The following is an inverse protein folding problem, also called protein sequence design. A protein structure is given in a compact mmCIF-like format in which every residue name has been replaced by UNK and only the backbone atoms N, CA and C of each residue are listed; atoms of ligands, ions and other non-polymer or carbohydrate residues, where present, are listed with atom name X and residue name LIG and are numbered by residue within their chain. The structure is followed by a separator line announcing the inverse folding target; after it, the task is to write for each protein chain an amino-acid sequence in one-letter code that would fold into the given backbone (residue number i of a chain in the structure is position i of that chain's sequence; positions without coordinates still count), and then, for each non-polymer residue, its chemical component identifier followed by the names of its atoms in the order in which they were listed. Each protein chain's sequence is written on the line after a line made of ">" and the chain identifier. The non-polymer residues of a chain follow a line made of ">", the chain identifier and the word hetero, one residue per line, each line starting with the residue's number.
data_IF_339463612622
#
_entry.id   IF_339463612622
#
_cell.length_a   1.000
_cell.length_b   1.000
_cell.length_c   1.000
_cell.angle_alpha   90.00
_cell.angle_beta   90.00
_cell.angle_gamma   90.00
#
_symmetry.space_group_name_H-M   'P 1'
#
loop_
_entity.id
_entity.type
_entity.pdbx_description
1 polymer ?
#
# COMPACT_ATOMS: atom_id res chain seq x y z
N UNK A 1 6.60 10.27 3.37
CA UNK A 1 6.36 11.00 1.85
C UNK A 1 6.00 9.62 1.20
N UNK A 2 5.60 10.25 -0.09
CA UNK A 2 5.56 9.11 -0.95
C UNK A 2 6.47 9.18 -2.56
N UNK A 3 6.48 7.81 -3.18
CA UNK A 3 7.85 8.11 -4.42
C UNK A 3 7.38 6.94 -5.06
N UNK A 4 7.76 7.29 -6.47
CA UNK A 4 7.28 6.16 -7.18
C UNK A 4 8.37 4.77 -7.38
N UNK A 5 8.09 3.97 -7.54
CA UNK A 5 8.67 2.80 -7.35
C UNK A 5 10.06 2.54 -9.04
N UNK A 6 10.91 2.39 -8.73
CA UNK A 6 12.54 3.25 -10.06
C UNK A 6 12.70 4.33 -10.35
N UNK A 7 12.04 5.14 -9.45
CA UNK A 7 11.83 6.59 -9.51
C UNK A 7 12.32 6.97 -9.00
N UNK A 8 12.78 8.54 -9.34
CA UNK A 8 13.80 9.54 -8.28
C UNK A 8 12.64 10.34 -7.72
N UNK A 9 13.01 11.03 -6.48
CA UNK A 9 12.18 12.43 -6.32
C UNK A 9 12.91 13.18 -5.20
N UNK A 10 12.65 14.20 -5.21
CA UNK A 10 13.58 14.89 -3.94
C UNK A 10 12.56 15.21 -2.78
N UNK A 11 13.74 15.31 -1.68
CA UNK A 11 13.66 15.01 0.00
C UNK A 11 13.61 16.52 0.21
N UNK A 12 12.28 17.48 1.14
CA UNK A 12 12.64 18.67 1.28
C UNK A 12 12.21 19.13 2.23
N UNK A 13 12.60 20.01 2.82
CA UNK A 13 11.64 20.43 3.97
C UNK A 13 10.65 20.45 4.44
N UNK A 14 9.79 20.19 3.47
CA UNK A 14 8.04 19.63 3.50
C UNK A 14 7.88 18.11 4.26
N UNK A 15 9.33 17.49 3.99
CA UNK A 15 8.93 16.24 4.31
C UNK A 15 10.14 15.65 5.89
N UNK A 16 10.93 16.62 5.88
CA UNK A 16 11.67 16.51 6.83
C UNK A 16 12.33 17.75 7.31
N UNK A 17 12.21 18.32 8.49
CA UNK A 17 12.91 19.60 9.02
C UNK A 17 12.95 19.71 10.69
N UNK A 18 14.42 20.68 10.73
CA UNK A 18 14.66 20.60 11.85
C UNK A 18 15.02 22.25 12.13
N UNK A 19 15.06 23.13 13.06
CA UNK A 19 15.20 24.09 13.35
C UNK A 19 15.48 24.39 14.90
N UNK A 20 16.68 25.32 14.76
CA UNK A 20 17.26 25.61 15.99
C UNK A 20 17.30 27.35 16.21
N UNK A 21 17.17 27.77 17.46
CA UNK A 21 16.81 29.34 17.31
C UNK A 21 18.27 30.50 17.25
N UNK A 22 19.53 29.11 17.41
CA UNK A 22 20.57 30.30 17.28
C UNK A 22 21.84 29.56 15.94
N UNK A 23 21.26 28.08 15.56
CA UNK A 23 21.82 27.88 14.88
C UNK A 23 21.10 27.74 13.34
N UNK A 24 21.93 28.63 12.17
CA UNK A 24 21.63 28.73 11.01
C UNK A 24 21.04 27.50 10.07
N UNK A 25 20.42 27.47 9.12
CA UNK A 25 19.68 25.90 8.41
C UNK A 25 20.54 25.18 7.95
N UNK A 26 22.15 26.37 7.45
CA UNK A 26 22.58 26.21 6.21
C UNK A 26 23.73 24.70 7.60
N UNK A 27 23.76 25.16 8.98
CA UNK A 27 24.87 24.56 9.82
C UNK A 27 23.84 23.74 10.37
N UNK A 28 23.21 22.95 10.20
CA UNK A 28 22.23 21.87 11.14
C UNK A 28 22.44 21.01 10.10
N UNK A 29 22.63 19.97 10.77
CA UNK A 29 23.37 18.68 9.70
C UNK A 29 22.37 17.23 10.10
N UNK A 30 21.61 16.85 9.24
CA UNK A 30 21.12 15.38 9.15
C UNK A 30 22.12 14.05 8.92
N UNK A 31 22.96 13.43 10.00
CA UNK A 31 23.63 12.30 9.88
C UNK A 31 22.58 11.03 9.17
N UNK A 32 22.79 10.36 8.36
CA UNK A 32 22.39 9.35 7.91
C UNK A 32 23.19 8.02 8.60
N UNK A 33 21.99 7.60 9.35
CA UNK A 33 22.99 6.37 10.59
C UNK A 33 22.66 4.66 9.85
N UNK A 34 21.76 4.84 9.10
CA UNK A 34 21.06 3.67 8.10
C UNK A 34 20.42 4.34 7.28
N UNK A 35 21.07 3.87 5.84
CA UNK A 35 20.49 4.14 4.56
C UNK A 35 19.14 3.21 4.27
N UNK A 36 18.34 3.71 3.24
CA UNK A 36 17.01 2.78 3.07
C UNK A 36 17.45 1.25 2.53
N UNK A 37 16.25 0.61 2.50
CA UNK A 37 16.58 -1.02 2.48
C UNK A 37 16.04 -1.12 0.72
N UNK A 38 15.61 -0.10 0.07
CA UNK A 38 15.11 -0.37 -1.37
C UNK A 38 15.46 0.84 -2.15
N UNK A 39 16.07 1.32 -1.73
CA UNK A 39 16.87 2.22 -2.02
C UNK A 39 17.46 3.50 -1.49
N UNK A 40 18.10 4.36 -2.61
CA UNK A 40 19.59 5.01 -2.00
C UNK A 40 19.45 6.77 -1.73
N UNK A 41 20.20 7.30 -0.75
CA UNK A 41 19.69 9.01 -0.81
C UNK A 41 20.74 8.91 -1.63
N UNK A 42 20.66 10.51 -2.31
CA UNK A 42 21.78 11.29 -3.03
C UNK A 42 21.85 12.45 -2.81
N UNK A 43 22.64 13.06 -2.82
CA UNK A 43 22.89 14.87 -2.59
C UNK A 43 23.62 15.49 -3.77
N UNK A 44 23.25 16.61 -3.94
CA UNK A 44 24.15 17.45 -5.12
C UNK A 44 24.59 17.07 -6.37
N UNK A 45 23.82 16.31 -6.95
CA UNK A 45 24.28 15.94 -8.42
C UNK A 45 24.64 14.60 -8.59
N UNK A 46 24.51 13.76 -7.58
CA UNK A 46 24.37 12.11 -7.46
C UNK A 46 25.60 11.77 -6.31
N UNK A 47 25.72 12.16 -5.78
CA UNK A 47 26.84 11.33 -4.35
C UNK A 47 26.23 10.79 -3.61
N UNK A 48 26.15 9.65 -3.17
CA UNK A 48 25.40 9.19 -2.23
C UNK A 48 26.04 9.83 -0.68
N UNK A 49 24.44 10.39 0.14
CA UNK A 49 24.12 10.87 0.61
C UNK A 49 24.72 10.14 2.43
N UNK A 50 25.46 10.24 2.91
CA UNK A 50 25.48 9.91 4.68
C UNK A 50 25.61 11.54 5.41
N UNK A 51 25.30 12.21 4.81
CA UNK A 51 24.79 13.64 5.72
C UNK A 51 24.43 15.04 4.46
N UNK A 52 23.34 15.85 5.06
CA UNK A 52 22.97 16.75 4.63
C UNK A 52 22.82 17.68 5.37
N UNK A 53 21.91 18.61 4.77
CA UNK A 53 21.79 20.15 5.94
C UNK A 53 20.35 20.27 5.65
N UNK A 54 19.74 21.04 6.46
CA UNK A 54 18.39 21.67 6.63
C UNK A 54 17.99 22.37 4.90
N UNK A 55 19.37 23.18 5.22
CA UNK A 55 19.39 23.97 3.59
C UNK A 55 19.35 23.16 2.41
N UNK A 56 20.99 21.94 2.03
CA UNK A 56 19.92 20.85 1.10
C UNK A 56 18.51 20.36 0.94
N UNK A 57 17.87 20.32 1.82
CA UNK A 57 16.34 20.09 1.87
C UNK A 57 15.65 21.09 1.25
N UNK A 58 16.04 22.67 1.96
CA UNK A 58 14.76 23.81 1.30
C UNK A 58 15.23 23.75 -0.01
N UNK A 59 16.58 23.56 -0.36
CA UNK A 59 17.12 23.89 -2.09
C UNK A 59 16.86 22.53 -2.77
N UNK A 60 16.34 21.58 -1.76
CA UNK A 60 15.94 20.22 -2.91
C UNK A 60 17.15 19.35 -3.30
N UNK A 61 18.26 20.03 -3.16
CA UNK A 61 19.21 19.04 -3.16
C UNK A 61 19.91 17.55 -2.78
N UNK A 62 18.56 16.79 -1.60
CA UNK A 62 18.60 15.64 -1.40
C UNK A 62 17.65 15.00 -2.25
N UNK A 63 17.73 13.75 -2.54
CA UNK A 63 16.95 12.74 -3.65
C UNK A 63 16.86 11.04 -3.13
N UNK A 64 15.99 10.62 -2.88
CA UNK A 64 15.48 8.95 -2.69
C UNK A 64 15.25 8.84 -4.07
N UNK A 65 16.22 7.58 -4.31
CA UNK A 65 16.26 6.92 -5.29
C UNK A 65 16.17 5.66 -5.19
N UNK A 66 14.63 4.95 -5.72
CA UNK A 66 13.99 3.81 -5.51
C UNK A 66 14.59 2.78 -6.44
N UNK A 67 15.28 1.89 -5.78
CA UNK A 67 16.02 0.68 -6.18
C UNK A 67 15.16 -0.28 -7.27
N UNK A 68 13.96 -0.07 -7.55
CA UNK A 68 13.32 -0.46 -8.11
C UNK A 68 12.17 -2.04 -7.94
N UNK A 69 13.16 -2.89 -6.41
CA UNK A 69 13.00 -4.26 -6.04
C UNK A 69 11.78 -4.31 -5.23
N UNK A 70 10.90 -3.12 -4.59
CA UNK A 70 9.70 -3.46 -3.89
C UNK A 70 9.07 -1.89 -3.97
N UNK A 71 7.88 -2.21 -3.50
CA UNK A 71 6.86 -0.87 -3.17
C UNK A 71 6.29 -1.32 -1.82
N UNK A 72 6.00 -0.45 -1.37
CA UNK A 72 5.78 0.19 -0.32
C UNK A 72 6.44 0.79 1.35
N UNK A 73 6.49 0.23 2.61
CA UNK A 73 7.60 1.24 3.25
C UNK A 73 9.15 1.01 2.93
N UNK A 74 10.12 1.83 3.32
CA UNK A 74 11.32 2.49 3.23
C UNK A 74 11.17 2.95 4.44
N UNK A 75 12.51 3.30 4.77
CA UNK A 75 13.03 4.35 6.23
C UNK A 75 14.82 4.11 5.89
N UNK A 76 14.41 5.50 6.49
CA UNK A 76 16.71 5.47 6.82
C UNK A 76 16.35 6.64 8.40
N UNK A 77 17.50 5.97 9.25
CA UNK A 77 17.56 6.13 9.90
C UNK A 77 18.64 7.85 10.16
N UNK A 78 18.41 8.65 10.88
CA UNK A 78 19.02 9.83 10.98
C UNK A 78 19.91 10.23 12.39
N UNK A 79 20.67 10.39 12.90
CA UNK A 79 20.96 11.51 13.61
C UNK A 79 20.91 13.31 13.47
N UNK A 80 20.70 14.44 13.98
CA UNK A 80 20.81 15.79 14.11
C UNK A 80 22.04 16.10 14.82
N UNK A 81 22.54 17.32 14.44
CA UNK A 81 23.84 18.18 14.95
C UNK A 81 23.68 19.80 14.47
N UNK A 82 24.07 20.57 14.98
CA UNK A 82 24.41 22.03 14.88
C UNK A 82 25.47 22.45 14.91
N UNK A 83 26.67 21.22 15.35
CA UNK A 83 27.98 21.15 15.24
C UNK A 83 28.71 21.38 16.58
N UNK A 84 27.60 21.87 17.55
CA UNK A 84 28.45 22.09 19.01
C UNK A 84 27.50 20.71 19.66
N UNK A 85 26.00 20.74 19.39
CA UNK A 85 25.12 19.61 20.29
C UNK A 85 24.84 18.62 19.38
N UNK A 86 24.30 17.60 20.02
CA UNK A 86 23.69 16.18 19.50
C UNK A 86 22.33 15.76 19.65
N UNK A 87 21.56 15.63 18.74
CA UNK A 87 20.24 15.52 18.84
C UNK A 87 18.88 15.94 18.50
N UNK A 88 18.03 16.41 19.08
CA UNK A 88 16.68 16.93 18.95
C UNK A 88 16.11 17.01 20.36
N UNK A 89 15.14 17.85 20.33
CA UNK A 89 14.52 17.99 21.76
C UNK A 89 12.99 17.15 21.33
N UNK A 90 12.51 16.44 22.32
CA UNK A 90 11.58 15.81 22.08
C UNK A 90 10.99 16.20 23.68
N UNK A 91 9.39 17.31 23.67
CA UNK A 91 9.00 16.86 25.25
C UNK A 91 10.23 17.61 26.06
N UNK A 92 10.82 18.40 25.57
CA UNK A 92 11.70 19.03 26.49
C UNK A 92 13.48 18.52 26.83
N UNK A 93 13.53 17.03 26.40
CA UNK A 93 14.52 16.14 26.66
C UNK A 93 15.16 16.05 25.33
N UNK A 94 16.54 15.86 25.69
CA UNK A 94 17.44 15.67 24.19
C UNK A 94 17.61 14.12 24.29
N UNK A 95 17.07 13.86 22.91
CA UNK A 95 17.04 12.37 22.39
C UNK A 95 18.44 12.29 21.41
N UNK A 96 19.64 11.50 21.44
CA UNK A 96 20.63 11.62 21.09
C UNK A 96 20.44 9.82 19.86
N UNK A 97 19.74 9.54 20.80
CA UNK A 97 19.43 7.89 19.24
C UNK A 97 18.82 8.32 18.14
N UNK A 98 19.49 7.41 16.78
CA UNK A 98 18.85 7.59 15.40
C UNK A 98 17.39 8.05 15.62
N UNK A 99 16.45 8.77 15.33
CA UNK A 99 15.54 8.84 14.15
C UNK A 99 15.19 8.56 13.54
N UNK A 100 14.05 7.81 13.05
CA UNK A 100 13.46 7.57 11.79
C UNK A 100 12.50 8.53 10.84
N UNK A 101 13.16 7.85 9.59
CA UNK A 101 12.49 8.71 8.68
C UNK A 101 11.63 7.99 7.75
N UNK A 102 10.40 7.76 7.32
CA UNK A 102 9.97 6.88 6.61
C UNK A 102 9.55 7.25 5.20
N UNK A 103 9.96 6.49 4.37
CA UNK A 103 9.47 6.71 2.86
C UNK A 103 8.56 5.55 2.17
N UNK A 104 7.19 6.00 1.73
CA UNK A 104 6.87 5.17 1.35
C UNK A 104 6.56 5.53 -0.47
N UNK A 105 7.22 3.97 -0.92
CA UNK A 105 6.98 3.57 -2.25
C UNK A 105 6.01 3.45 -3.23
N UNK A 106 5.00 4.01 -3.95
CA UNK A 106 4.15 3.81 -4.46
C UNK A 106 4.58 2.90 -5.38
N UNK A 107 3.83 1.72 -6.12
CA UNK A 107 4.39 1.12 -7.06
C UNK A 107 4.43 2.20 -8.28
N UNK A 108 5.14 1.53 -9.20
CA UNK A 108 5.40 1.96 -10.75
C UNK A 108 4.23 1.40 -11.36
N UNK A 109 2.83 2.03 -11.96
CA UNK A 109 2.20 1.85 -12.96
C UNK A 109 2.79 1.74 -14.57
N UNK A 110 3.29 1.35 -15.05
CA UNK A 110 3.99 1.16 -16.69
C UNK A 110 2.60 0.93 -17.20
N UNK A 111 1.65 1.65 -17.66
CA UNK A 111 0.68 0.94 -18.77
C UNK A 111 -0.98 1.28 -18.15
N UNK A 112 -1.53 2.50 -18.68
CA UNK A 112 -3.02 2.98 -18.19
C UNK A 112 -3.07 3.00 -17.08
N UNK A 113 -2.64 4.24 -16.58
CA UNK A 113 -3.64 5.31 -15.54
C UNK A 113 -3.85 4.17 -13.96
N UNK A 114 -3.02 3.58 -13.62
CA UNK A 114 -2.82 3.13 -12.46
C UNK A 114 -4.24 2.80 -11.18
N UNK A 115 -5.76 3.19 -11.90
CA UNK A 115 -6.38 2.23 -11.33
C UNK A 115 -6.86 1.20 -11.32
N UNK A 116 -7.10 0.41 -9.65
CA UNK A 116 -7.69 -0.19 -9.63
C UNK A 116 -8.99 0.06 -10.63
N UNK A 117 -9.26 -0.62 -11.60
CA UNK A 117 -10.36 -0.67 -12.55
C UNK A 117 -11.09 -1.82 -11.83
N UNK A 118 -12.64 -1.69 -11.74
CA UNK A 118 -13.46 -2.51 -10.97
C UNK A 118 -14.08 -2.61 -12.47
N UNK A 119 -13.61 -3.55 -13.56
CA UNK A 119 -14.71 -3.84 -14.75
C UNK A 119 -15.42 -4.72 -13.91
N UNK A 120 -16.80 -4.57 -13.79
CA UNK A 120 -17.62 -5.16 -13.28
C UNK A 120 -18.51 -4.62 -12.39
N UNK A 121 -19.94 -4.14 -12.81
CA UNK A 121 -20.95 -3.99 -11.80
C UNK A 121 -22.24 -4.10 -12.29
N UNK A 122 -22.61 -5.10 -12.79
CA UNK A 122 -23.58 -5.84 -12.90
C UNK A 122 -23.70 -6.89 -12.34
N UNK A 123 -24.39 -6.81 -11.61
CA UNK A 123 -25.41 -8.27 -10.55
C UNK A 123 -25.24 -8.93 -11.32
N UNK A 124 -25.25 -10.78 -11.15
CA UNK A 124 -25.43 -11.50 -12.32
C UNK A 124 -27.00 -11.47 -12.85
N UNK A 125 -27.43 -11.38 -13.44
CA UNK A 125 -28.62 -11.36 -14.02
C UNK A 125 -29.75 -12.71 -13.73
N UNK A 126 -29.00 -14.01 -12.84
CA UNK A 126 -29.69 -14.87 -12.93
C UNK A 126 -29.52 -15.55 -11.78
N UNK A 127 -30.53 -15.75 -11.10
CA UNK A 127 -30.54 -16.60 -9.74
C UNK A 127 -30.58 -18.43 -10.19
N UNK A 128 -29.25 -18.86 -10.11
CA UNK A 128 -28.83 -20.15 -10.72
C UNK A 128 -28.81 -21.28 -9.42
N UNK A 129 -29.57 -22.65 -9.71
CA UNK A 129 -29.83 -23.69 -8.63
C UNK A 129 -28.75 -24.22 -8.79
N UNK A 130 -28.05 -24.58 -7.86
CA UNK A 130 -26.65 -25.51 -7.77
C UNK A 130 -27.11 -27.25 -6.61
N UNK A 131 -28.65 -27.33 -7.00
CA UNK A 131 -28.75 -28.64 -6.73
C UNK A 131 -29.09 -28.61 -4.78
N UNK A 132 -29.59 -29.52 -4.37
CA UNK A 132 -29.88 -29.81 -2.81
C UNK A 132 -30.59 -28.30 -2.28
N UNK A 133 -31.46 -27.21 -2.91
CA UNK A 133 -32.28 -26.24 -2.26
C UNK A 133 -30.91 -25.24 -2.41
N UNK A 134 -29.90 -24.96 -3.05
CA UNK A 134 -28.80 -24.12 -3.18
C UNK A 134 -29.19 -23.34 -4.21
N UNK A 135 -29.43 -22.05 -3.93
CA UNK A 135 -29.72 -20.85 -5.04
C UNK A 135 -28.48 -19.70 -4.49
N UNK A 136 -28.06 -19.21 -5.63
CA UNK A 136 -26.87 -18.18 -5.93
C UNK A 136 -26.60 -18.04 -6.71
N UNK A 137 -25.46 -17.42 -6.95
CA UNK A 137 -24.50 -16.85 -8.27
C UNK A 137 -23.36 -17.37 -8.41
N UNK A 138 -22.73 -17.25 -9.02
CA UNK A 138 -21.29 -17.79 -9.59
C UNK A 138 -20.37 -16.64 -9.47
N UNK A 139 -19.44 -15.98 -9.04
CA UNK A 139 -18.81 -15.05 -8.66
C UNK A 139 -17.62 -15.71 -9.42
N UNK A 140 -16.90 -14.10 -10.58
CA UNK A 140 -16.02 -14.13 -11.49
C UNK A 140 -15.72 -13.32 -11.88
N UNK A 141 -14.78 -13.15 -12.59
CA UNK A 141 -13.86 -12.06 -13.36
C UNK A 141 -14.46 -10.81 -14.09
N UNK A 142 -15.58 -11.42 -14.54
CA UNK A 142 -16.82 -10.74 -15.63
C UNK A 142 -17.56 -9.70 -14.27
N UNK A 143 -17.87 -9.84 -13.17
CA UNK A 143 -18.64 -9.25 -11.94
C UNK A 143 -17.45 -8.73 -11.01
N UNK A 144 -16.22 -8.97 -10.78
CA UNK A 144 -15.47 -8.64 -9.89
C UNK A 144 -13.94 -8.78 -10.62
N UNK A 145 -13.36 -7.99 -10.84
CA UNK A 145 -11.78 -7.94 -11.42
C UNK A 145 -10.94 -7.40 -11.28
N UNK A 146 -9.79 -7.21 -10.32
CA UNK A 146 -8.74 -6.16 -10.99
C UNK A 146 -7.44 -6.70 -11.32
N UNK A 147 -6.95 -6.64 -11.57
CA UNK A 147 -5.57 -6.57 -12.78
C UNK A 147 -4.87 -5.41 -12.17
N UNK A 148 -3.68 -6.05 -11.82
CA UNK A 148 -1.98 -5.73 -11.72
C UNK A 148 -1.35 -6.09 -12.38
N UNK A 149 -0.59 -5.33 -13.10
CA UNK A 149 0.22 -5.71 -14.13
C UNK A 149 1.52 -6.34 -13.61
N UNK A 150 1.91 -6.00 -12.19
CA UNK A 150 3.20 -6.49 -11.70
C UNK A 150 2.62 -7.52 -10.22
N UNK A 151 1.59 -8.32 -10.37
CA UNK A 151 1.29 -9.04 -9.46
C UNK A 151 0.24 -10.14 -9.68
N UNK A 152 0.48 -11.22 -9.58
CA UNK A 152 0.01 -12.51 -9.93
C UNK A 152 -1.01 -12.39 -9.63
N UNK A 153 -2.06 -13.38 -10.41
CA UNK A 153 -3.97 -13.27 -10.15
C UNK A 153 -3.99 -13.97 -8.74
N UNK A 154 -2.97 -14.82 -8.68
CA UNK A 154 -3.34 -15.47 -6.57
C UNK A 154 -2.97 -14.85 -5.61
N UNK A 155 -1.94 -13.60 -5.73
CA UNK A 155 -1.29 -12.81 -5.41
C UNK A 155 -1.99 -11.37 -4.60
N UNK A 156 -3.11 -11.29 -5.53
CA UNK A 156 -3.92 -10.33 -5.19
C UNK A 156 -5.37 -10.55 -4.68
N UNK A 157 -5.39 -10.39 -3.55
CA UNK A 157 -6.19 -10.84 -2.41
C UNK A 157 -7.53 -9.35 -2.28
N UNK A 158 -8.65 -10.24 -2.62
CA UNK A 158 -9.93 -9.58 -1.94
C UNK A 158 -10.24 -10.00 -0.32
N UNK A 159 -10.56 -9.27 0.34
CA UNK A 159 -10.61 -9.59 1.85
C UNK A 159 -11.85 -8.65 2.35
N UNK A 160 -13.00 -9.47 2.71
CA UNK A 160 -13.90 -9.08 3.03
C UNK A 160 -13.75 -8.06 4.13
N UNK A 161 -14.34 -6.80 3.81
CA UNK A 161 -14.54 -5.98 5.27
C UNK A 161 -15.82 -5.89 5.66
N UNK A 162 -17.05 -6.22 5.26
CA UNK A 162 -18.21 -6.55 5.67
C UNK A 162 -18.69 -7.68 4.61
N UNK A 163 -19.20 -9.19 5.59
CA UNK A 163 -19.40 -10.33 5.42
C UNK A 163 -21.41 -9.71 5.04
N UNK A 164 -21.54 -10.61 3.85
CA UNK A 164 -22.65 -10.70 3.33
C UNK A 164 -24.09 -11.09 4.63
N UNK A 165 -24.56 -10.22 4.88
CA UNK A 165 -25.97 -10.73 6.16
C UNK A 165 -27.21 -12.14 6.13
N UNK A 166 -27.52 -12.44 4.28
CA UNK A 166 -28.30 -13.34 4.18
C UNK A 166 -27.69 -14.49 3.20
N UNK A 167 -26.98 -14.61 3.27
CA UNK A 167 -25.70 -15.86 2.39
C UNK A 167 -23.92 -15.96 2.82
N UNK A 168 -23.25 -16.62 2.40
CA UNK A 168 -22.13 -17.23 2.16
C UNK A 168 -21.35 -17.09 0.53
N UNK A 169 -20.37 -17.00 0.95
CA UNK A 169 -19.44 -17.34 -0.24
C UNK A 169 -18.77 -18.56 -0.26
N UNK A 170 -18.50 -19.08 -1.18
CA UNK A 170 -18.11 -20.67 -1.18
C UNK A 170 -16.89 -20.56 -1.85
N UNK A 171 -15.63 -21.56 -2.11
CA UNK A 171 -14.96 -21.88 -2.88
C UNK A 171 -15.15 -23.14 -3.40
N UNK A 172 -15.38 -23.64 -4.37
CA UNK A 172 -15.83 -24.96 -4.86
C UNK A 172 -14.18 -26.22 -4.94
N UNK A 173 -13.44 -25.53 -5.41
CA UNK A 173 -12.21 -25.91 -6.13
C UNK A 173 -11.84 -26.86 -4.51
N UNK A 174 -11.56 -25.24 -3.49
CA UNK A 174 -11.00 -25.79 -2.29
C UNK A 174 -12.06 -26.36 -1.80
N UNK A 175 -13.38 -26.80 -1.53
CA UNK A 175 -14.11 -26.88 -0.66
C UNK A 175 -14.70 -26.57 0.82
N UNK A 176 -14.78 -25.39 0.62
CA UNK A 176 -14.35 -24.62 1.96
C UNK A 176 -15.54 -23.02 2.12
N UNK A 177 -16.10 -22.89 2.97
CA UNK A 177 -16.36 -21.58 3.01
C UNK A 177 -15.13 -20.43 3.00
N UNK A 178 -15.62 -19.33 2.17
CA UNK A 178 -14.91 -17.86 2.17
C UNK A 178 -15.39 -17.21 3.63
N UNK A 179 -14.15 -17.80 4.36
CA UNK A 179 -14.19 -17.11 5.44
C UNK A 179 -14.40 -15.36 5.87
N UNK A 180 -12.74 -14.82 5.00
CA UNK A 180 -12.25 -13.84 5.46
C UNK A 180 -11.67 -13.18 4.16
N UNK A 181 -11.02 -14.01 3.44
CA UNK A 181 -10.42 -13.46 1.78
C UNK A 181 -10.43 -14.46 1.26
N UNK A 182 -10.71 -14.03 -0.58
CA UNK A 182 -10.45 -14.97 -1.67
C UNK A 182 -9.32 -14.39 -2.78
N UNK A 183 -9.13 -14.68 -3.75
CA UNK A 183 -7.70 -14.14 -5.21
C UNK A 183 -8.76 -13.48 -6.26
N UNK A 184 -7.71 -12.98 -7.00
CA UNK A 184 -8.06 -12.43 -8.48
C UNK A 184 -8.22 -13.74 -9.24
N UNK A 185 -7.18 -14.93 -8.96
CA UNK A 185 -7.05 -16.67 -9.54
C UNK A 185 -8.54 -17.13 -9.15
N UNK A 186 -9.28 -17.24 -8.07
CA UNK A 186 -10.48 -18.20 -7.62
C UNK A 186 -11.89 -17.57 -8.50
N UNK A 187 -11.72 -16.27 -8.63
CA UNK A 187 -12.87 -15.56 -9.81
C UNK A 187 -12.11 -15.64 -11.36
N UNK A 188 -10.67 -15.61 -11.59
CA UNK A 188 -10.43 -16.27 -13.05
C UNK A 188 -11.11 -17.27 -13.37
N UNK A 189 -10.99 -18.81 -12.25
CA UNK A 189 -11.26 -19.91 -12.51
C UNK A 189 -12.42 -19.98 -12.11
N UNK A 190 -13.87 -19.26 -12.15
CA UNK A 190 -14.88 -19.35 -12.14
C UNK A 190 -14.92 -20.22 -10.71
N UNK A 191 -14.16 -19.97 -9.53
CA UNK A 191 -14.35 -21.44 -8.40
C UNK A 191 -15.18 -21.00 -7.32
N UNK A 192 -15.74 -19.76 -6.95
CA UNK A 192 -16.48 -18.87 -5.91
C UNK A 192 -17.84 -18.79 -6.59
N UNK A 193 -18.75 -19.01 -5.66
CA UNK A 193 -20.22 -19.15 -5.51
C UNK A 193 -20.58 -18.51 -4.04
N UNK A 194 -21.92 -17.32 -4.10
CA UNK A 194 -22.41 -16.92 -3.18
C UNK A 194 -23.47 -17.89 -3.15
N UNK A 195 -23.79 -18.16 -1.94
CA UNK A 195 -25.16 -18.83 -2.12
C UNK A 195 -26.15 -17.78 -0.80
N UNK A 196 -27.38 -17.95 -1.29
CA UNK A 196 -28.53 -17.16 -0.28
C UNK A 196 -29.11 -17.75 0.62
N UNK A 197 -28.84 -17.62 1.92
CA UNK A 197 -29.37 -18.73 2.47
C UNK A 197 -31.30 -18.74 2.30
N UNK A 198 -31.53 -19.85 2.59
CA UNK A 198 -33.09 -20.30 2.38
C UNK A 198 -33.99 -20.01 3.28
N UNK A 199 -33.32 -20.13 4.36
CA UNK A 199 -33.89 -19.14 6.13
C UNK A 199 -34.23 -18.12 5.64
N UNK A 200 -33.93 -16.98 5.09
CA UNK A 200 -34.23 -15.78 5.07
C UNK A 200 -35.19 -15.31 4.32
N UNK A 201 -36.11 -13.82 4.71
CA UNK A 201 -36.58 -13.51 3.36
C UNK A 201 -36.10 -12.42 3.10
N UNK A 202 -34.70 -11.95 2.63
CA UNK A 202 -34.12 -11.34 2.59
C UNK A 202 -34.09 -11.16 1.00
N UNK A 203 -34.69 -9.84 0.04
CA UNK A 203 -34.80 -9.71 -1.28
C UNK A 203 -33.25 -8.97 -1.32
N UNK A 204 -32.51 -8.43 -1.30
CA UNK A 204 -30.95 -8.26 -1.43
C UNK A 204 -29.96 -8.69 0.00
N UNK A 205 -29.09 -8.82 -0.21
CA UNK A 205 -27.58 -9.03 0.44
C UNK A 205 -26.53 -8.12 -0.50
N UNK A 206 -25.71 -7.84 0.74
CA UNK A 206 -24.13 -7.08 0.02
C UNK A 206 -22.81 -7.68 0.74
N UNK A 207 -22.20 -7.55 0.54
CA UNK A 207 -20.47 -7.42 1.36
C UNK A 207 -19.70 -6.45 0.47
N UNK A 208 -18.91 -6.09 1.31
CA UNK A 208 -17.91 -4.93 1.02
C UNK A 208 -16.34 -5.30 1.05
N UNK A 209 -15.62 -4.84 0.22
CA UNK A 209 -14.61 -5.44 0.26
C UNK A 209 -13.10 -4.62 0.05
N UNK A 210 -12.25 -4.95 0.63
CA UNK A 210 -10.63 -4.09 0.07
C UNK A 210 -9.77 -5.84 -0.82
N UNK A 211 -8.89 -4.66 -2.35
CA UNK A 211 -8.15 -5.70 -2.50
C UNK A 211 -6.64 -5.13 -1.80
N UNK A 212 -6.35 -5.64 -1.48
CA UNK A 212 -4.72 -6.21 -1.40
C UNK A 212 -3.55 -6.57 -1.77
N UNK A 213 -2.90 -6.42 -2.32
CA UNK A 213 -1.86 -7.43 -2.67
C UNK A 213 -0.80 -7.94 -1.46
N UNK A 214 0.31 -8.58 -1.93
CA UNK A 214 1.08 -8.94 -1.04
C UNK A 214 2.38 -7.73 -0.69
N UNK A 215 2.51 -6.61 -1.68
CA UNK A 215 3.47 -5.55 -1.26
C UNK A 215 2.49 -4.28 -0.85
N UNK A 216 1.67 -5.12 0.09
CA UNK A 216 0.84 -3.59 0.40
C UNK A 216 -0.03 -2.88 0.09
N UNK A 217 -0.28 -2.34 -0.78
CA UNK A 217 -1.04 -1.89 -1.68
C UNK A 217 -2.44 -2.45 -1.83
N UNK A 218 -3.54 -1.31 -1.51
CA UNK A 218 -4.97 -1.48 -1.47
C UNK A 218 -5.64 -0.69 -1.95
N UNK A 219 -7.21 -1.48 -2.32
CA UNK A 219 -7.76 -0.48 -2.67
C UNK A 219 -9.15 -0.87 -2.13
N UNK A 220 -8.77 0.21 -1.27
CA UNK A 220 -10.62 0.02 0.21
C UNK A 220 -11.76 0.19 -0.23
N UNK A 221 -12.57 -0.18 0.57
CA UNK A 221 -14.14 0.11 0.43
C UNK A 221 -15.12 0.09 -0.82
N UNK A 222 -15.20 -1.01 -1.70
CA UNK A 222 -15.69 -1.92 -2.59
C UNK A 222 -16.81 -2.41 -2.17
N UNK A 223 -17.52 -2.59 -3.17
CA UNK A 223 -18.83 -2.83 -2.53
C UNK A 223 -19.43 -3.61 -4.25
#
# INVERSE_FOLDING_TARGET
>A
MFFLRGGEEKITQYHLKAMDPDTAAQNITFHVAKSPTYGQLYIRGGQVATFFTQNDLELGHVRYESDGSRAGLDNFLFTLSDGRHQGFLVNGTVQTQPAMASIFVKPLVEGNDGRYELSGGRMPDTLTYFGRRRHGFRLNSKLLRVVDSDTDSGSLLYVLTQRPQHGHIENTVAKRYVRRRFTQRDLDEDSLLFIIDPKTDATNDTFTFRVEDSRGNSLDDQR
#
